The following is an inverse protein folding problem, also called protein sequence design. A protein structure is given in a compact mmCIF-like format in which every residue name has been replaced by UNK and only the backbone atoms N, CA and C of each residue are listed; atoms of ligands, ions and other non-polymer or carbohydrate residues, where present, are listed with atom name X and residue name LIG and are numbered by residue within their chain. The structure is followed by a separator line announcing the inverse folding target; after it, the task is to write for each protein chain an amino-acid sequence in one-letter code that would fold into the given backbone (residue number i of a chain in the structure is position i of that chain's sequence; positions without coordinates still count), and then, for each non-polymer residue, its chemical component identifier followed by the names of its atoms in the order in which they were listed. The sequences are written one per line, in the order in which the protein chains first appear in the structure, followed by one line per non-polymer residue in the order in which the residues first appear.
data_IF_543937262846
#
_entry.id   IF_543937262846
#
_cell.length_a   1.000
_cell.length_b   1.000
_cell.length_c   1.000
_cell.angle_alpha   90.00
_cell.angle_beta   90.00
_cell.angle_gamma   90.00
#
_symmetry.space_group_name_H-M   'P 1'
#
loop_
_entity.id
_entity.type
_entity.pdbx_description
1 polymer ?
#
# COMPACT_ATOMS: atom_id res chain seq x y z
N UNK A 1 2.16 29.90 -36.03
CA UNK A 1 2.64 28.28 -35.08
C UNK A 1 1.18 28.91 -34.79
N UNK A 2 0.73 27.97 -34.56
CA UNK A 2 -1.25 27.93 -33.56
C UNK A 2 -0.33 27.71 -32.34
N UNK A 3 -0.35 28.69 -31.44
CA UNK A 3 0.33 27.93 -29.87
C UNK A 3 -0.52 27.58 -29.36
N UNK A 4 0.43 26.16 -28.34
CA UNK A 4 -0.14 25.14 -27.82
C UNK A 4 -1.55 25.44 -26.84
N UNK A 5 -2.30 25.41 -27.14
CA UNK A 5 -4.03 25.97 -26.03
C UNK A 5 -3.77 25.11 -24.89
N UNK A 6 -4.01 25.10 -23.76
CA UNK A 6 -4.15 24.40 -22.50
C UNK A 6 -5.34 24.37 -22.56
N UNK A 7 -5.83 23.23 -21.02
CA UNK A 7 -7.52 23.01 -21.27
C UNK A 7 -8.22 24.05 -20.67
N UNK A 8 -7.87 24.97 -19.82
CA UNK A 8 -8.31 26.32 -19.18
C UNK A 8 -8.41 27.07 -20.75
N UNK A 9 -9.26 27.51 -20.64
CA UNK A 9 -9.74 28.46 -22.07
C UNK A 9 -9.58 30.10 -21.83
N UNK A 10 -9.17 30.30 -22.69
CA UNK A 10 -8.11 31.11 -23.24
C UNK A 10 -6.51 31.69 -23.18
N UNK A 11 -5.91 30.35 -22.10
CA UNK A 11 -4.88 29.80 -21.71
C UNK A 11 -4.00 29.58 -23.01
N UNK A 12 -2.80 29.71 -23.21
CA UNK A 12 -1.74 29.04 -23.86
C UNK A 12 -0.55 28.87 -23.75
N UNK A 13 -0.01 27.86 -23.81
CA UNK A 13 1.43 27.89 -23.15
C UNK A 13 2.32 29.11 -22.93
N UNK A 14 2.25 29.48 -24.44
CA UNK A 14 2.79 30.82 -23.70
C UNK A 14 2.89 31.91 -22.84
N UNK A 15 1.47 32.17 -22.26
CA UNK A 15 1.28 32.56 -21.21
C UNK A 15 1.61 32.23 -19.35
N UNK A 16 2.10 31.06 -20.12
CA UNK A 16 2.87 30.42 -18.53
C UNK A 16 3.91 31.16 -18.62
N UNK A 17 4.39 32.21 -19.42
CA UNK A 17 5.75 32.80 -19.43
C UNK A 17 5.83 34.38 -19.28
N UNK A 18 4.12 34.95 -18.99
CA UNK A 18 3.60 36.22 -18.77
C UNK A 18 3.38 36.01 -16.91
N UNK A 19 3.98 37.21 -16.53
CA UNK A 19 4.04 37.63 -15.29
C UNK A 19 1.82 37.93 -15.16
N UNK A 20 1.19 38.70 -15.96
CA UNK A 20 0.11 39.09 -15.94
C UNK A 20 -0.95 37.53 -15.99
N UNK A 21 -0.48 36.79 -17.12
CA UNK A 21 -1.24 35.86 -17.17
C UNK A 21 -1.44 34.93 -16.24
N UNK A 22 -0.35 34.78 -15.79
CA UNK A 22 0.17 34.39 -14.33
C UNK A 22 -0.94 34.50 -13.19
N UNK A 23 -0.86 35.93 -13.37
CA UNK A 23 -1.87 36.06 -12.04
C UNK A 23 -3.56 36.13 -12.50
N UNK A 24 -3.85 36.16 -13.67
CA UNK A 24 -4.97 36.02 -14.36
C UNK A 24 -5.15 34.38 -13.58
N UNK A 25 -4.24 33.33 -13.83
CA UNK A 25 -4.51 31.81 -13.31
C UNK A 25 -4.58 32.28 -12.86
N UNK A 26 -4.29 32.75 -11.66
CA UNK A 26 -4.03 32.40 -10.03
C UNK A 26 -5.68 32.71 -9.82
N UNK A 27 -6.35 34.01 -9.98
CA UNK A 27 -7.37 34.27 -10.05
C UNK A 27 -8.35 33.10 -10.43
N UNK A 28 -8.32 32.66 -11.69
CA UNK A 28 -9.29 31.25 -12.39
C UNK A 28 -8.88 30.20 -10.88
N UNK A 29 -8.06 30.25 -10.26
CA UNK A 29 -7.65 28.96 -9.20
C UNK A 29 -8.46 29.15 -8.37
N UNK A 30 -8.26 30.66 -7.75
CA UNK A 30 -9.19 31.21 -6.53
C UNK A 30 -10.97 30.94 -6.60
N UNK A 31 -11.66 31.34 -7.66
CA UNK A 31 -12.62 30.95 -8.52
C UNK A 31 -12.88 29.51 -8.36
N UNK A 32 -11.86 28.57 -8.72
CA UNK A 32 -12.01 26.70 -8.81
C UNK A 32 -11.99 26.81 -7.10
N UNK A 33 -11.68 26.92 -6.24
CA UNK A 33 -11.31 26.78 -4.89
C UNK A 33 -12.52 27.13 -4.12
N UNK A 34 -13.18 28.09 -4.88
CA UNK A 34 -14.43 29.00 -3.88
C UNK A 34 -15.73 28.03 -4.47
N UNK A 35 -15.64 27.48 -5.73
CA UNK A 35 -16.59 26.41 -6.04
C UNK A 35 -16.42 24.80 -5.44
N UNK A 36 -15.63 24.63 -5.02
CA UNK A 36 -15.15 23.46 -4.59
C UNK A 36 -15.70 23.23 -2.78
N UNK A 37 -14.82 24.76 -2.35
CA UNK A 37 -15.07 24.86 -0.80
C UNK A 37 -14.87 26.40 -0.73
N UNK A 38 -15.99 26.60 -0.30
CA UNK A 38 -15.92 28.33 0.17
C UNK A 38 -14.97 28.61 1.32
N UNK A 39 -15.16 27.61 2.52
CA UNK A 39 -14.79 27.86 3.38
C UNK A 39 -13.47 27.62 3.34
N UNK A 40 -12.39 26.74 2.57
CA UNK A 40 -11.41 26.48 2.78
C UNK A 40 -11.03 27.65 1.95
N UNK A 41 -11.20 27.83 1.08
CA UNK A 41 -10.88 29.33 0.02
C UNK A 41 -10.66 30.22 0.94
N UNK A 42 -11.96 30.95 1.48
CA UNK A 42 -11.66 31.65 2.75
C UNK A 42 -10.01 31.71 3.48
N UNK A 43 -10.22 30.55 3.88
CA UNK A 43 -8.92 30.19 4.56
C UNK A 43 -7.83 29.93 4.17
N UNK A 44 -7.89 29.45 2.60
CA UNK A 44 -6.75 29.74 1.73
C UNK A 44 -5.76 31.32 1.54
N UNK A 45 -7.04 32.05 1.08
CA UNK A 45 -6.85 33.65 1.22
C UNK A 45 -6.03 34.37 1.85
N UNK A 46 -6.62 33.86 3.54
CA UNK A 46 -5.93 34.63 4.84
C UNK A 46 -4.80 34.04 4.89
N UNK A 47 -4.36 32.65 4.46
CA UNK A 47 -3.16 32.48 4.81
C UNK A 47 -2.07 32.88 3.69
N UNK A 48 -2.51 33.00 2.47
CA UNK A 48 -1.90 33.95 1.75
C UNK A 48 -1.50 35.39 1.69
N UNK A 49 -2.42 35.86 2.40
CA UNK A 49 -2.50 37.28 2.80
C UNK A 49 -1.48 37.87 3.93
N UNK A 50 -1.78 36.48 5.10
CA UNK A 50 -0.64 36.65 6.01
C UNK A 50 0.56 35.95 5.92
N UNK A 51 0.60 35.36 4.84
CA UNK A 51 1.74 33.86 4.75
C UNK A 51 1.97 33.66 5.93
N UNK A 52 1.06 32.82 6.46
CA UNK A 52 1.01 32.35 8.31
C UNK A 52 1.01 32.88 8.73
N UNK A 53 1.25 34.40 8.99
CA UNK A 53 1.87 34.68 10.36
C UNK A 53 -0.05 34.86 11.08
N UNK A 54 0.60 34.86 12.72
CA UNK A 54 -0.92 34.12 13.51
C UNK A 54 -1.51 33.48 13.31
N UNK A 55 -1.11 31.99 12.52
CA UNK A 55 -1.45 30.91 12.35
C UNK A 55 -0.57 30.17 13.32
N UNK A 56 -1.36 28.79 13.71
CA UNK A 56 -0.52 27.73 14.18
C UNK A 56 0.11 26.92 12.96
N UNK A 57 0.88 25.95 13.26
CA UNK A 57 1.49 24.78 12.43
C UNK A 57 0.37 23.96 11.89
N UNK A 58 -0.05 23.57 12.77
CA UNK A 58 -1.23 22.96 12.78
C UNK A 58 -2.25 23.26 11.66
N UNK A 59 -2.59 24.59 12.13
CA UNK A 59 -3.68 25.13 10.92
C UNK A 59 -3.30 25.60 9.20
N UNK A 60 -2.07 25.80 9.30
CA UNK A 60 -1.30 26.19 8.12
C UNK A 60 -1.28 24.83 7.97
N UNK A 61 -0.72 23.38 8.27
CA UNK A 61 -0.61 22.32 7.73
C UNK A 61 -2.11 21.87 7.34
N UNK A 62 -3.40 21.96 8.13
CA UNK A 62 -4.89 21.70 7.52
C UNK A 62 -4.43 22.48 6.59
N UNK A 63 -4.69 23.64 5.73
CA UNK A 63 -5.26 24.19 5.16
C UNK A 63 -4.40 23.61 3.52
N UNK A 64 -3.34 23.49 4.10
CA UNK A 64 -2.37 22.95 2.90
C UNK A 64 -2.78 22.08 2.12
N UNK A 65 -2.66 21.34 3.52
CA UNK A 65 -3.12 19.53 2.91
C UNK A 65 -4.72 19.86 2.52
N UNK A 66 -5.62 20.31 2.94
CA UNK A 66 -7.05 20.14 2.23
C UNK A 66 -6.86 20.92 0.53
N UNK A 67 -6.41 21.82 0.47
CA UNK A 67 -6.00 22.67 -0.97
C UNK A 67 -5.20 21.45 -1.72
N UNK A 68 -4.28 20.96 -1.45
CA UNK A 68 -3.18 20.55 -2.28
C UNK A 68 -4.28 19.26 -3.38
N UNK A 69 -5.17 18.91 -2.92
CA UNK A 69 -5.72 18.19 -4.06
C UNK A 69 -6.62 18.88 -5.17
N UNK A 70 -7.07 20.11 -4.30
CA UNK A 70 -7.80 20.78 -5.65
C UNK A 70 -6.72 21.62 -6.44
N UNK A 71 -5.78 21.97 -5.99
CA UNK A 71 -4.35 22.18 -6.95
C UNK A 71 -4.15 21.36 -7.71
N UNK A 72 -3.94 20.18 -7.80
CA UNK A 72 -3.53 19.08 -8.20
C UNK A 72 -4.99 18.63 -9.30
N UNK A 73 -6.05 18.86 -9.21
CA UNK A 73 -7.04 19.04 -10.30
C UNK A 73 -7.45 20.03 -10.89
N UNK A 74 -6.66 21.20 -10.70
CA UNK A 74 -6.87 22.11 -11.54
C UNK A 74 -5.79 22.47 -12.26
N UNK A 75 -4.67 22.07 -11.88
CA UNK A 75 -3.16 21.84 -12.77
C UNK A 75 -3.62 20.26 -14.08
N UNK A 76 -4.33 19.62 -13.32
CA UNK A 76 -4.82 18.25 -14.18
C UNK A 76 -5.67 19.07 -15.83
N UNK A 77 -6.45 19.50 -14.71
CA UNK A 77 -7.49 20.35 -15.93
C UNK A 77 -6.73 21.59 -17.34
N UNK A 78 -5.51 21.93 -15.89
CA UNK A 78 -4.82 23.08 -17.05
C UNK A 78 -4.09 22.10 -18.73
N UNK A 79 -3.51 21.46 -18.14
CA UNK A 79 -2.53 20.37 -19.33
C UNK A 79 -3.41 19.44 -19.92
N UNK A 80 -5.13 19.17 -19.24
CA UNK A 80 -5.64 18.13 -19.97
C UNK A 80 -5.39 17.04 -20.00
N UNK A 81 -5.08 16.81 -18.57
CA UNK A 81 -4.28 15.24 -18.02
C UNK A 81 -5.25 14.72 -16.88
N UNK A 82 -6.55 15.20 -16.65
CA UNK A 82 -7.42 14.58 -15.51
C UNK A 82 -7.45 13.08 -15.88
N UNK A 83 -7.89 12.93 -17.14
CA UNK A 83 -8.00 11.25 -17.46
C UNK A 83 -7.03 10.52 -16.51
N UNK A 84 -5.56 10.63 -17.26
CA UNK A 84 -4.19 10.42 -16.89
C UNK A 84 -3.78 10.41 -15.17
N UNK A 85 -5.04 11.48 -14.72
CA UNK A 85 -4.35 11.43 -13.60
C UNK A 85 -5.24 10.95 -12.24
N UNK A 86 -6.39 10.82 -13.06
CA UNK A 86 -7.53 9.90 -12.12
C UNK A 86 -7.32 8.44 -12.77
N UNK A 87 -6.29 7.63 -13.63
CA UNK A 87 -5.77 6.76 -14.10
C UNK A 87 -5.28 6.21 -13.57
N UNK A 88 -4.19 7.13 -12.71
CA UNK A 88 -3.00 6.86 -11.70
C UNK A 88 -4.02 6.79 -10.49
N UNK A 89 -4.48 7.58 -10.00
CA UNK A 89 -5.23 7.67 -8.73
C UNK A 89 -5.72 6.39 -8.39
N UNK A 90 -6.38 5.66 -9.47
CA UNK A 90 -7.50 4.62 -9.32
C UNK A 90 -6.10 3.35 -9.23
N UNK A 91 -5.51 3.47 -10.07
CA UNK A 91 -4.47 2.62 -10.17
C UNK A 91 -3.57 2.32 -8.75
N UNK A 92 -3.13 3.44 -8.10
CA UNK A 92 -2.47 3.88 -6.91
C UNK A 92 -3.46 2.97 -5.68
N UNK A 93 -5.02 3.44 -5.40
CA UNK A 93 -5.68 3.11 -5.00
C UNK A 93 -5.91 1.56 -4.51
N UNK A 94 -5.80 1.05 -6.34
CA UNK A 94 -6.25 -0.73 -6.16
C UNK A 94 -5.07 -1.47 -5.83
N UNK A 95 -3.82 -0.85 -6.08
CA UNK A 95 -2.49 -1.74 -5.70
C UNK A 95 -2.41 -1.71 -3.97
N UNK A 96 -2.98 -0.58 -3.31
CA UNK A 96 -3.00 -0.35 -2.06
C UNK A 96 -3.68 -1.23 -1.16
N UNK A 97 -4.96 -0.99 -1.61
CA UNK A 97 -6.19 -1.84 -1.36
C UNK A 97 -6.03 -3.41 -1.68
N UNK A 98 -5.66 -3.78 -2.30
CA UNK A 98 -5.21 -4.94 -2.83
C UNK A 98 -3.95 -5.85 -2.06
N UNK A 99 -2.56 -5.11 -1.91
CA UNK A 99 -1.46 -5.90 -1.17
C UNK A 99 -1.88 -5.62 0.48
N UNK A 100 -2.58 -4.11 0.82
CA UNK A 100 -2.31 -4.52 2.36
C UNK A 100 -3.68 -5.20 2.66
N UNK A 101 -5.02 -4.98 2.10
CA UNK A 101 -5.61 -6.21 2.61
C UNK A 101 -5.18 -7.96 2.47
N UNK A 102 -4.17 -8.26 1.47
CA UNK A 102 -3.71 -9.25 1.56
C UNK A 102 -2.68 -9.21 3.26
N UNK A 103 -2.16 -8.32 3.37
CA UNK A 103 -2.03 -8.30 4.96
C UNK A 103 -2.60 -8.12 5.62
N UNK A 104 -3.31 -7.45 5.91
CA UNK A 104 -4.38 -6.87 7.30
C UNK A 104 -5.62 -8.07 7.09
N UNK A 105 -5.79 -8.67 6.03
CA UNK A 105 -7.21 -9.55 6.40
C UNK A 105 -6.65 -10.75 6.21
N UNK A 106 -6.10 -11.42 4.99
CA UNK A 106 -5.99 -13.10 4.36
C UNK A 106 -5.03 -13.48 5.29
N UNK A 107 -3.80 -12.48 5.57
CA UNK A 107 -2.38 -13.04 6.25
C UNK A 107 -2.79 -13.21 7.90
N UNK A 108 -3.17 -12.40 8.50
CA UNK A 108 -3.83 -12.75 9.89
C UNK A 108 -4.82 -13.58 9.81
N UNK A 109 -6.33 -13.76 9.06
CA UNK A 109 -6.83 -15.50 8.81
C UNK A 109 -6.19 -15.98 8.75
N UNK A 110 -5.47 -16.54 8.23
CA UNK A 110 -4.60 -17.27 8.04
C UNK A 110 -3.74 -17.90 9.30
N UNK A 111 -2.86 -17.03 9.61
CA UNK A 111 -2.25 -17.28 10.74
C UNK A 111 -3.24 -17.88 12.37
N UNK A 112 -4.51 -17.13 12.15
CA UNK A 112 -5.57 -17.32 13.26
C UNK A 112 -6.19 -18.74 12.64
N UNK A 113 -6.41 -19.14 11.71
CA UNK A 113 -7.10 -19.94 11.48
C UNK A 113 -6.08 -21.54 12.08
N UNK A 114 -4.50 -21.64 11.17
CA UNK A 114 -3.98 -22.47 11.15
C UNK A 114 -2.74 -22.50 12.70
N UNK A 115 -2.79 -21.54 13.00
CA UNK A 115 -2.15 -21.28 14.16
C UNK A 115 -1.85 -22.88 15.00
N UNK A 116 -2.68 -23.47 15.22
CA UNK A 116 -2.51 -24.59 16.07
C UNK A 116 -2.53 -25.92 15.27
N UNK A 117 -2.30 -25.98 13.90
CA UNK A 117 -3.01 -27.10 13.13
C UNK A 117 -1.15 -27.63 13.16
N UNK A 118 -0.88 -29.17 12.96
CA UNK A 118 0.06 -29.69 12.37
C UNK A 118 0.11 -29.25 10.86
N UNK A 119 1.25 -29.09 10.52
CA UNK A 119 1.45 -28.63 8.60
C UNK A 119 2.08 -29.93 8.30
N UNK A 120 2.44 -30.99 8.95
CA UNK A 120 3.51 -32.07 8.72
C UNK A 120 2.85 -33.32 7.71
N UNK A 121 1.70 -33.21 7.73
CA UNK A 121 0.37 -33.87 6.74
C UNK A 121 0.23 -33.04 5.49
N UNK A 122 0.53 -31.91 5.56
CA UNK A 122 0.24 -30.74 4.61
C UNK A 122 1.15 -31.23 3.10
N UNK A 123 0.64 -31.60 1.65
CA UNK A 123 1.48 -31.57 0.55
C UNK A 123 1.64 -30.19 0.09
N UNK A 124 2.95 -29.59 0.31
CA UNK A 124 3.25 -28.59 0.57
C UNK A 124 3.30 -28.08 -0.97
N UNK A 125 4.00 -29.30 -2.10
CA UNK A 125 4.21 -29.26 -3.54
C UNK A 125 3.08 -28.71 -4.10
N UNK A 126 2.15 -29.66 -3.89
CA UNK A 126 0.78 -29.93 -4.56
C UNK A 126 0.09 -27.96 -4.07
N UNK A 127 0.17 -27.43 -2.74
CA UNK A 127 -0.07 -26.81 -2.25
C UNK A 127 0.19 -25.29 -3.29
N UNK A 128 1.97 -25.67 -3.38
CA UNK A 128 2.19 -24.11 -4.35
C UNK A 128 1.90 -24.33 -6.07
N UNK A 129 1.85 -25.85 -6.52
CA UNK A 129 1.87 -25.47 -7.34
C UNK A 129 -0.40 -25.10 -7.63
N UNK A 130 -0.84 -25.47 -7.04
CA UNK A 130 -2.13 -25.14 -6.92
C UNK A 130 -2.32 -23.08 -6.96
N UNK A 131 -1.44 -22.81 -6.12
CA UNK A 131 -1.77 -21.39 -5.84
C UNK A 131 -0.74 -20.58 -7.30
N UNK A 132 0.24 -21.22 -7.78
CA UNK A 132 0.92 -20.92 -8.91
C UNK A 132 0.22 -20.98 -10.20
N UNK A 133 -0.37 -22.19 -10.70
CA UNK A 133 -1.51 -22.53 -11.46
C UNK A 133 -3.19 -21.31 -11.50
N UNK A 134 -3.26 -21.44 -10.22
CA UNK A 134 -4.31 -20.42 -10.01
C UNK A 134 -4.38 -19.23 -10.65
N UNK A 135 -3.26 -18.47 -10.28
CA UNK A 135 -2.07 -17.18 -10.02
C UNK A 135 -1.88 -17.31 -12.05
N UNK A 136 -1.81 -18.06 -12.45
CA UNK A 136 -0.99 -17.92 -14.27
C UNK A 136 -2.26 -18.13 -14.87
N UNK A 137 -3.28 -18.33 -14.53
CA UNK A 137 -4.82 -18.83 -15.25
C UNK A 137 -5.50 -18.14 -15.12
N UNK A 138 -5.65 -17.64 -13.83
CA UNK A 138 -6.86 -16.81 -13.88
C UNK A 138 -6.74 -15.34 -13.42
N UNK A 139 -5.34 -15.05 -13.23
CA UNK A 139 -5.26 -13.19 -12.98
C UNK A 139 -5.56 -12.78 -14.13
N UNK A 140 -6.10 -11.52 -14.34
CA UNK A 140 -6.38 -10.73 -15.34
C UNK A 140 -5.67 -10.44 -16.34
N UNK A 141 -5.54 -10.57 -17.50
CA UNK A 141 -4.42 -10.47 -18.32
C UNK A 141 -4.09 -8.39 -18.89
N UNK A 142 -5.28 -7.68 -18.43
CA UNK A 142 -5.49 -6.25 -18.44
C UNK A 142 -4.95 -5.85 -17.09
N UNK A 143 -4.60 -6.49 -16.02
CA UNK A 143 -3.93 -5.66 -14.66
C UNK A 143 -2.76 -4.80 -14.64
N UNK A 144 -3.29 -3.68 -14.50
CA UNK A 144 -2.10 -2.67 -14.17
C UNK A 144 -0.73 -3.10 -13.80
N UNK A 145 -0.43 -4.18 -12.56
CA UNK A 145 0.39 -4.53 -12.06
C UNK A 145 0.13 -6.47 -12.53
N UNK A 146 1.58 -6.86 -12.75
CA UNK A 146 1.44 -8.67 -13.04
C UNK A 146 2.76 -8.98 -11.85
N UNK A 147 3.36 -8.31 -11.01
CA UNK A 147 4.58 -9.18 -10.38
C UNK A 147 3.86 -9.98 -9.41
N UNK A 148 4.54 -10.86 -8.44
CA UNK A 148 4.14 -11.79 -8.07
C UNK A 148 3.36 -11.62 -6.60
N UNK A 149 4.15 -10.59 -6.00
CA UNK A 149 3.25 -10.25 -5.01
C UNK A 149 1.73 -9.90 -5.38
N UNK A 150 1.50 -8.80 -6.05
CA UNK A 150 -0.15 -8.62 -6.41
C UNK A 150 -0.44 -9.64 -7.21
N UNK A 151 0.20 -10.30 -8.00
CA UNK A 151 -0.78 -11.48 -8.50
C UNK A 151 -1.72 -12.42 -7.30
N UNK A 152 -0.69 -12.74 -6.48
CA UNK A 152 -1.42 -13.37 -4.60
C UNK A 152 -2.45 -12.89 -3.79
N UNK A 153 -2.10 -11.47 -4.11
CA UNK A 153 -2.44 -10.81 -3.37
C UNK A 153 -4.29 -10.05 -3.76
N UNK A 154 -3.91 -10.03 -5.40
CA UNK A 154 -5.46 -10.22 -5.99
C UNK A 154 -6.41 -11.58 -6.10
N UNK A 155 -5.43 -12.46 -6.11
CA UNK A 155 -6.34 -14.02 -6.26
C UNK A 155 -7.10 -14.33 -4.54
N UNK A 156 -5.76 -13.82 -3.64
CA UNK A 156 -6.70 -14.02 -2.42
C UNK A 156 -7.33 -13.06 -1.69
N UNK A 157 -7.71 -11.92 -2.28
CA UNK A 157 -8.55 -10.75 -1.69
C UNK A 157 -9.72 -10.87 -2.64
N UNK A 158 -9.82 -11.76 -3.70
CA UNK A 158 -10.66 -11.45 -4.55
C UNK A 158 -11.59 -12.56 -4.25
N UNK A 159 -10.71 -13.85 -3.83
CA UNK A 159 -11.59 -15.31 -2.79
C UNK A 159 -12.28 -14.67 -1.50
N UNK A 160 -11.47 -14.30 -0.67
CA UNK A 160 -12.05 -13.45 0.25
C UNK A 160 -12.96 -13.06 0.54
N UNK A 161 -13.29 -11.51 -0.72
CA UNK A 161 -14.76 -10.91 -1.51
C UNK A 161 -15.77 -11.27 -1.66
N UNK A 162 -15.26 -12.92 -2.38
CA UNK A 162 -16.13 -14.06 -2.95
C UNK A 162 -17.10 -14.47 -1.40
N UNK A 163 -15.92 -15.01 -1.12
CA UNK A 163 -16.45 -15.91 0.74
C UNK A 163 -17.48 -14.99 1.14
N UNK A 164 -17.16 -13.89 1.47
CA UNK A 164 -18.00 -12.82 2.58
C UNK A 164 -19.42 -12.65 1.51
N UNK A 165 -19.13 -12.05 0.27
CA UNK A 165 -20.72 -11.99 -0.76
C UNK A 165 -21.46 -13.31 -0.59
N UNK A 166 -20.56 -14.54 -0.43
CA UNK A 166 -21.44 -15.66 -0.14
C UNK A 166 -22.36 -15.71 1.21
N UNK A 167 -21.68 -15.37 1.96
CA UNK A 167 -21.92 -15.60 3.74
C UNK A 167 -22.98 -14.21 3.83
N UNK A 168 -22.77 -13.40 3.02
CA UNK A 168 -23.96 -11.78 3.00
C UNK A 168 -25.29 -12.87 2.12
N UNK A 169 -25.43 -13.28 1.51
CA UNK A 169 -26.36 -14.28 0.66
C UNK A 169 -27.12 -15.24 1.74
N UNK A 170 -25.91 -16.07 2.12
CA UNK A 170 -26.70 -16.90 3.30
C UNK A 170 -27.16 -16.37 4.23
N UNK A 171 -26.96 -14.84 5.18
CA UNK A 171 -27.76 -14.44 5.71
C UNK A 171 -29.51 -13.56 4.99
N UNK A 172 -29.84 -13.77 3.77
CA UNK A 172 -30.72 -13.04 3.39
C UNK A 172 -31.18 -11.67 2.95
N UNK A 173 -29.46 -11.27 2.43
CA UNK A 173 -28.73 -10.29 1.97
C UNK A 173 -29.61 -10.20 0.01
N UNK A 174 -29.53 -9.57 -0.42
CA UNK A 174 -29.75 -9.63 -1.85
C UNK A 174 -28.64 -8.65 -2.55
N UNK A 175 -28.04 -9.43 -3.70
CA UNK A 175 -27.07 -9.25 -4.10
C UNK A 175 -27.20 -8.58 -6.03
N UNK A 176 -27.37 -7.33 -6.35
CA UNK A 176 -27.07 -7.21 -7.33
C UNK A 176 -26.13 -7.59 -8.78
N UNK A 177 -24.78 -8.08 -7.89
CA UNK A 177 -23.70 -8.47 -8.76
C UNK A 177 -23.85 -10.18 -8.93
N UNK A 178 -24.53 -10.96 -8.06
CA UNK A 178 -24.57 -12.64 -8.52
C UNK A 178 -24.40 -12.66 -9.68
N UNK A 179 -25.62 -12.64 -10.69
CA UNK A 179 -25.20 -12.80 -12.05
C UNK A 179 -23.58 -12.94 -12.72
N UNK A 180 -23.16 -11.56 -12.59
CA UNK A 180 -21.46 -11.37 -12.94
C UNK A 180 -20.65 -12.53 -11.93
N UNK A 181 -20.89 -12.52 -10.32
CA UNK A 181 -19.91 -13.53 -10.03
C UNK A 181 -20.17 -15.08 -10.46
N UNK A 182 -21.19 -15.41 -10.71
CA UNK A 182 -21.34 -16.47 -11.24
C UNK A 182 -20.74 -16.58 -12.56
N UNK A 183 -20.89 -16.08 -13.51
CA UNK A 183 -19.82 -16.14 -14.58
C UNK A 183 -18.82 -15.99 -14.72
N UNK A 184 -18.33 -15.35 -13.62
CA UNK A 184 -16.62 -15.00 -13.04
C UNK A 184 -16.27 -16.74 -12.42
N UNK A 185 -17.28 -17.09 -11.83
CA UNK A 185 -16.88 -18.66 -11.34
C UNK A 185 -16.96 -19.78 -12.70
N UNK A 186 -17.94 -19.75 -13.18
CA UNK A 186 -18.53 -20.80 -14.53
C UNK A 186 -17.12 -20.52 -15.19
N UNK A 187 -16.31 -19.12 -15.79
CA UNK A 187 -14.98 -19.07 -16.14
C UNK A 187 -13.78 -19.63 -15.92
N UNK A 188 -13.86 -19.76 -14.11
CA UNK A 188 -12.65 -20.33 -13.58
C UNK A 188 -12.67 -21.53 -13.24
N UNK A 189 -14.19 -22.14 -13.13
CA UNK A 189 -13.89 -24.08 -13.26
C UNK A 189 -13.79 -24.36 -14.59
N UNK A 190 -14.21 -23.24 -15.76
CA UNK A 190 -13.93 -23.62 -16.66
C UNK A 190 -12.23 -23.71 -17.26
N UNK A 191 -11.64 -23.09 -17.10
CA UNK A 191 -10.03 -22.53 -17.32
C UNK A 191 -9.55 -23.44 -16.57
N UNK A 192 -9.65 -23.91 -15.10
CA UNK A 192 -8.76 -24.94 -14.56
C UNK A 192 -8.92 -26.17 -14.93
N UNK A 193 -10.60 -26.26 -15.85
CA UNK A 193 -10.78 -27.70 -15.98
C UNK A 193 -10.36 -28.23 -17.61
N UNK A 194 -9.70 -27.05 -17.77
CA UNK A 194 -9.86 -27.46 -19.12
C UNK A 194 -7.60 -27.37 -19.19
N UNK A 195 -6.93 -27.16 -18.52
CA UNK A 195 -5.78 -26.77 -18.10
C UNK A 195 -5.09 -28.36 -17.62
N UNK A 196 -4.74 -29.11 -18.49
CA UNK A 196 -4.08 -30.35 -18.88
C UNK A 196 -3.11 -30.65 -17.21
N UNK A 197 -2.55 -28.99 -16.73
CA UNK A 197 -1.61 -29.13 -15.19
C UNK A 197 -2.76 -29.10 -14.10
N UNK A 198 -3.52 -28.01 -14.41
CA UNK A 198 -4.56 -27.79 -13.32
C UNK A 198 -5.65 -28.79 -13.02
N UNK A 199 -6.23 -29.27 -13.59
CA UNK A 199 -7.10 -30.63 -13.66
C UNK A 199 -6.99 -31.35 -12.71
N UNK A 200 -6.08 -32.06 -12.59
CA UNK A 200 -5.78 -32.55 -11.64
C UNK A 200 -5.66 -32.34 -10.35
N UNK A 201 -4.89 -31.36 -10.30
CA UNK A 201 -4.61 -31.03 -8.98
C UNK A 201 -5.73 -29.84 -8.41
N UNK A 202 -6.80 -29.72 -9.13
CA UNK A 202 -8.12 -29.19 -8.67
C UNK A 202 -9.38 -29.55 -8.83
N UNK A 203 -9.15 -31.10 -8.70
CA UNK A 203 -10.41 -32.49 -9.45
C UNK A 203 -10.93 -32.04 -8.18
N UNK A 204 -10.80 -31.92 -6.63
CA UNK A 204 -11.75 -32.07 -5.86
C UNK A 204 -12.48 -30.74 -5.57
N UNK A 205 -11.71 -29.82 -5.72
CA UNK A 205 -12.15 -28.47 -5.97
C UNK A 205 -13.66 -28.34 -7.19
N UNK A 206 -12.73 -28.78 -8.00
CA UNK A 206 -13.88 -28.91 -9.35
C UNK A 206 -15.22 -29.75 -9.60
N UNK A 207 -14.99 -30.72 -8.33
CA UNK A 207 -15.85 -31.89 -8.04
C UNK A 207 -17.24 -31.06 -7.35
N UNK A 208 -16.91 -30.00 -6.63
CA UNK A 208 -17.97 -29.00 -5.79
C UNK A 208 -18.92 -28.48 -6.57
N UNK A 209 -20.03 -28.78 -6.54
CA UNK A 209 -20.97 -28.05 -7.30
C UNK A 209 -21.65 -26.74 -6.64
N UNK A 210 -21.61 -26.51 -5.34
CA UNK A 210 -21.60 -25.73 -4.59
C UNK A 210 -21.19 -24.72 -4.61
N UNK A 211 -21.27 -23.69 -4.96
CA UNK A 211 -20.33 -22.34 -5.48
C UNK A 211 -20.13 -21.72 -4.35
N UNK A 212 -20.02 -21.29 -2.83
CA UNK A 212 -19.80 -20.96 -2.04
C UNK A 212 -18.89 -22.07 -1.26
N UNK A 213 -18.95 -23.42 -1.67
CA UNK A 213 -17.93 -24.35 -0.71
C UNK A 213 -16.60 -24.38 -2.23
N UNK A 214 -17.30 -24.44 -3.23
CA UNK A 214 -15.90 -24.51 -4.07
C UNK A 214 -15.18 -22.97 -4.30
N UNK A 215 -15.80 -21.84 -3.74
CA UNK A 215 -15.09 -20.89 -3.19
C UNK A 215 -14.13 -20.71 -2.19
N UNK A 216 -14.52 -21.47 -1.11
CA UNK A 216 -13.83 -21.58 0.30
C UNK A 216 -12.90 -22.57 0.09
N UNK A 217 -12.95 -23.85 -0.66
CA UNK A 217 -12.03 -24.85 -1.00
C UNK A 217 -10.52 -23.98 -1.43
N UNK A 218 -10.72 -23.12 -2.63
CA UNK A 218 -9.52 -22.37 -3.36
C UNK A 218 -9.06 -21.70 -1.99
N UNK A 219 -10.28 -20.53 -1.12
CA UNK A 219 -9.32 -19.69 -0.17
C UNK A 219 -8.30 -20.95 0.83
N UNK A 220 -8.80 -21.74 0.98
CA UNK A 220 -8.38 -22.54 2.27
C UNK A 220 -6.94 -22.61 1.50
N UNK A 221 -6.90 -23.32 0.19
CA UNK A 221 -5.40 -23.54 -0.16
C UNK A 221 -4.58 -22.43 -0.05
N UNK A 222 -5.17 -21.28 -0.45
CA UNK A 222 -4.37 -19.59 -0.65
C UNK A 222 -3.82 -19.45 1.25
N UNK A 223 -4.75 -19.55 1.75
CA UNK A 223 -4.74 -19.47 3.04
C UNK A 223 -3.76 -20.01 3.90
N UNK A 224 -3.73 -22.16 3.10
CA UNK A 224 -2.18 -22.71 3.49
C UNK A 224 -1.15 -22.12 3.12
N UNK A 225 -0.98 -21.89 1.77
CA UNK A 225 0.56 -21.30 1.23
C UNK A 225 1.01 -20.18 1.78
N UNK A 226 0.19 -19.53 2.56
CA UNK A 226 0.10 -17.92 2.79
C UNK A 226 0.70 -18.35 4.28
N UNK A 227 0.21 -19.15 4.92
CA UNK A 227 0.57 -20.05 6.57
C UNK A 227 1.95 -20.33 6.25
N UNK A 228 2.32 -21.29 5.08
CA UNK A 228 3.45 -21.87 5.11
C UNK A 228 4.70 -20.98 4.72
N UNK A 229 4.61 -20.35 3.78
CA UNK A 229 5.19 -19.46 3.20
C UNK A 229 6.48 -18.86 3.90
N UNK A 230 6.31 -18.22 5.21
CA UNK A 230 6.99 -18.00 5.99
C UNK A 230 7.76 -19.27 7.02
N UNK A 231 7.70 -20.21 6.81
CA UNK A 231 8.36 -20.97 6.92
C UNK A 231 9.01 -22.38 6.22
N UNK A 232 8.84 -22.35 4.82
CA UNK A 232 8.99 -22.93 3.78
C UNK A 232 10.58 -22.12 3.25
N UNK A 233 11.71 -22.66 3.42
CA UNK A 233 12.76 -22.44 2.32
C UNK A 233 12.96 -21.18 1.46
N UNK A 234 12.23 -22.22 0.52
CA UNK A 234 11.96 -22.01 -0.90
C UNK A 234 11.32 -20.81 -0.57
N UNK A 235 9.52 -20.94 -0.19
CA UNK A 235 8.93 -19.18 -0.18
C UNK A 235 9.75 -18.05 0.35
N UNK A 236 9.96 -18.46 1.14
CA UNK A 236 10.65 -17.14 1.90
C UNK A 236 11.72 -16.59 1.10
N UNK A 237 12.43 -17.47 0.28
CA UNK A 237 13.36 -16.33 -0.60
C UNK A 237 12.38 -15.57 -1.88
N UNK A 238 11.38 -16.57 -1.88
CA UNK A 238 10.34 -15.70 -2.93
C UNK A 238 9.67 -14.20 -2.38
N UNK A 239 8.92 -14.89 -0.95
CA UNK A 239 8.65 -13.51 -0.19
C UNK A 239 9.42 -12.39 0.77
N UNK A 240 10.63 -12.66 0.32
CA UNK A 240 11.99 -11.66 1.47
C UNK A 240 11.35 -10.24 1.10
N UNK A 241 11.11 -9.85 -0.19
CA UNK A 241 10.89 -8.72 -0.50
C UNK A 241 9.42 -8.06 -0.43
N UNK A 242 8.41 -9.03 -0.28
CA UNK A 242 6.98 -8.92 -0.73
C UNK A 242 6.60 -7.91 0.53
N UNK A 243 6.02 -6.86 1.02
CA UNK A 243 5.19 -6.13 1.88
C UNK A 243 4.56 -6.00 2.96
N UNK A 244 3.69 -7.77 1.96
CA UNK A 244 2.39 -8.02 2.33
C UNK A 244 3.33 -9.00 3.83
N UNK A 245 4.17 -9.51 3.50
CA UNK A 245 4.95 -10.41 4.39
C UNK A 245 6.16 -9.98 5.38
N UNK A 246 6.30 -8.53 5.31
CA UNK A 246 7.18 -7.67 6.16
C UNK A 246 6.24 -7.60 7.19
N UNK A 247 7.43 -7.43 8.64
CA UNK A 247 6.78 -7.53 9.95
C UNK A 247 8.20 -6.54 10.50
N UNK A 248 7.41 -5.91 11.42
CA UNK A 248 8.87 -5.32 12.35
C UNK A 248 9.57 -6.44 13.01
N UNK A 249 10.65 -6.43 13.03
CA UNK A 249 12.04 -7.35 13.56
C UNK A 249 11.51 -6.87 15.25
N UNK A 250 12.02 -8.11 16.39
CA UNK A 250 12.33 -7.57 17.37
C UNK A 250 13.72 -7.05 17.40
N UNK A 251 13.57 -6.11 18.37
CA UNK A 251 14.83 -5.30 18.70
C UNK A 251 15.56 -6.65 19.41
N UNK A 252 16.65 -7.02 19.19
CA UNK A 252 17.90 -7.46 19.69
C UNK A 252 19.13 -6.67 20.98
N UNK A 253 18.36 -6.59 21.98
CA UNK A 253 18.93 -5.81 23.17
C UNK A 253 20.66 -6.24 23.18
N UNK A 254 20.82 -7.43 22.66
CA UNK A 254 22.48 -7.68 22.67
C UNK A 254 22.63 -7.48 21.55
N UNK A 255 22.39 -6.99 21.02
CA UNK A 255 23.03 -6.50 19.19
C UNK A 255 22.19 -5.57 18.22
N UNK A 256 22.36 -4.73 19.36
CA UNK A 256 21.76 -3.19 18.83
C UNK A 256 22.38 -2.86 17.28
N UNK A 257 23.17 -3.09 16.80
CA UNK A 257 24.35 -2.88 15.90
C UNK A 257 24.90 -4.38 15.34
N UNK A 258 23.94 -4.52 13.73
CA UNK A 258 24.95 -5.37 13.38
C UNK A 258 26.36 -5.58 13.18
N UNK A 259 27.22 -6.18 13.67
CA UNK A 259 28.11 -5.87 13.08
C UNK A 259 28.84 -7.15 12.85
N UNK A 260 30.28 -7.50 11.80
CA UNK A 260 30.92 -8.79 11.02
C UNK A 260 32.31 -8.26 12.23
N UNK A 261 32.95 -9.16 12.88
CA UNK A 261 34.02 -9.08 13.04
C UNK A 261 35.37 -9.65 12.71
N UNK A 262 36.15 -8.86 12.10
CA UNK A 262 37.53 -9.67 11.31
C UNK A 262 38.47 -9.45 12.14
N UNK A 263 39.62 -10.89 11.99
CA UNK A 263 40.60 -10.56 12.66
C UNK A 263 41.60 -9.92 11.81
N UNK A 264 42.08 -8.87 12.34
CA UNK A 264 43.35 -8.03 11.68
C UNK A 264 44.57 -8.34 12.92
N UNK A 265 45.54 -7.92 11.95
CA UNK A 265 47.34 -8.03 13.11
C UNK A 265 46.93 -7.36 14.09
N UNK A 266 46.56 -8.69 15.43
CA UNK A 266 46.88 -8.20 16.75
C UNK A 266 45.27 -7.76 17.50
N UNK A 267 44.50 -7.13 16.64
CA UNK A 267 43.12 -6.43 16.75
C UNK A 267 41.68 -7.32 16.13
N UNK A 268 40.81 -6.85 16.59
CA UNK A 268 39.44 -7.57 15.81
C UNK A 268 39.32 -5.88 15.42
N UNK A 269 38.87 -6.17 13.87
CA UNK A 269 37.84 -4.89 13.01
C UNK A 269 36.55 -5.52 13.01
N UNK A 270 35.75 -4.45 13.75
CA UNK A 270 33.94 -4.50 13.41
C UNK A 270 33.59 -3.91 12.35
N UNK A 271 33.19 -4.34 11.53
CA UNK A 271 32.44 -4.09 10.10
C UNK A 271 30.85 -4.26 10.91
N UNK A 272 30.26 -3.05 9.61
CA UNK A 272 29.09 -3.37 9.17
C UNK A 272 28.52 -4.77 8.48
N UNK A 273 27.43 -5.38 8.31
CA UNK A 273 27.27 -6.28 6.75
C UNK A 273 27.38 -5.72 5.83
N UNK A 274 27.98 -6.70 4.89
CA UNK A 274 28.56 -6.08 3.59
C UNK A 274 26.80 -5.22 2.62
N UNK A 275 25.83 -5.56 3.15
CA UNK A 275 24.64 -5.52 2.17
C UNK A 275 24.30 -4.09 3.10
N UNK A 276 24.47 -3.36 4.14
CA UNK A 276 24.62 -2.47 4.80
C UNK A 276 25.50 -1.12 4.52
N UNK A 277 26.37 -1.94 3.68
CA UNK A 277 27.42 -0.82 3.04
C UNK A 277 27.32 -0.15 2.29
N UNK A 278 26.88 1.05 2.08
CA UNK A 278 26.50 2.18 0.89
C UNK A 278 28.22 3.00 0.48
N UNK A 279 28.39 2.94 -0.93
CA UNK A 279 28.96 2.74 -2.07
C UNK A 279 28.49 4.49 -2.71
N UNK A 280 29.06 5.40 -2.32
CA UNK A 280 29.09 7.19 -2.71
C UNK A 280 30.26 6.98 -4.18
N UNK A 281 29.36 6.96 -5.00
CA UNK A 281 29.60 6.72 -6.75
C UNK A 281 28.88 8.26 -6.80
N UNK A 282 30.02 9.34 -7.17
CA UNK A 282 30.10 10.59 -7.76
C UNK A 282 28.61 10.82 -7.57
N UNK A 283 27.93 11.31 -8.43
CA UNK A 283 27.10 12.56 -7.87
C UNK A 283 25.32 11.20 -7.57
N UNK A 284 25.75 9.88 -7.69
CA UNK A 284 24.58 9.22 -7.81
C UNK A 284 24.24 9.50 -6.81
N UNK A 285 22.40 9.29 -6.32
CA UNK A 285 21.59 8.41 -4.51
C UNK A 285 22.82 7.50 -3.99
N UNK A 286 23.20 7.67 -3.01
CA UNK A 286 23.62 6.80 -2.01
C UNK A 286 22.50 5.95 -1.48
N UNK A 287 21.03 6.64 -1.35
CA UNK A 287 19.93 5.81 -0.99
C UNK A 287 19.30 5.66 -1.92
N UNK A 288 18.70 4.39 -2.90
CA UNK A 288 17.44 3.89 -3.55
C UNK A 288 16.43 4.91 -3.21
N UNK A 289 15.31 5.38 -4.28
CA UNK A 289 14.16 6.01 -4.16
C UNK A 289 13.50 4.21 -3.74
N UNK A 290 12.32 5.06 -2.84
CA UNK A 290 11.16 3.94 -3.07
C UNK A 290 10.59 3.73 -4.12
N UNK A 291 9.87 3.01 -4.33
CA UNK A 291 8.81 3.17 -5.23
C UNK A 291 7.06 3.17 -4.63
N UNK A 292 6.60 3.69 -4.78
CA UNK A 292 5.17 3.84 -3.95
C UNK A 292 4.72 2.77 -3.36
N UNK A 293 5.01 1.32 -3.51
CA UNK A 293 4.53 -0.12 -2.41
C UNK A 293 5.52 0.50 -1.33
N UNK A 294 6.76 0.60 -1.29
CA UNK A 294 7.56 0.66 -0.39
C UNK A 294 7.36 1.72 0.69
N UNK A 295 7.02 3.46 0.11
CA UNK A 295 6.56 4.41 0.64
C UNK A 295 5.13 4.10 1.56
N UNK A 296 4.12 3.16 0.50
CA UNK A 296 3.21 3.31 1.23
C UNK A 296 2.89 1.65 2.64
N UNK A 297 4.03 1.16 2.28
CA UNK A 297 4.35 0.69 3.60
C UNK A 297 4.84 1.23 4.96
N UNK A 298 5.87 1.89 4.81
CA UNK A 298 6.21 2.70 5.24
C UNK A 298 5.32 3.87 6.26
N UNK A 299 4.34 4.89 5.52
CA UNK A 299 3.30 5.26 5.70
C UNK A 299 2.09 3.95 6.74
N UNK A 300 2.04 2.83 6.45
CA UNK A 300 1.37 1.99 6.99
C UNK A 300 1.82 1.49 8.64
N UNK A 301 2.82 1.76 8.54
CA UNK A 301 3.90 1.67 9.75
C UNK A 301 3.72 2.88 10.61
N UNK A 302 3.61 3.99 10.30
CA UNK A 302 3.53 4.95 11.26
C UNK A 302 2.51 4.50 11.93
N UNK A 303 2.74 4.88 13.91
CA UNK A 303 1.97 4.70 14.80
C UNK A 303 1.17 5.89 15.30
N UNK A 304 0.98 6.98 14.03
CA UNK A 304 0.28 8.30 14.33
C UNK A 304 0.59 8.50 15.85
N UNK A 305 1.95 8.82 16.50
CA UNK A 305 2.42 9.50 17.83
C UNK A 305 2.20 10.52 17.84
N UNK A 306 2.06 11.59 17.00
CA UNK A 306 1.94 13.09 16.96
C UNK A 306 0.61 12.94 17.48
N UNK A 307 -0.48 12.54 17.25
CA UNK A 307 -1.86 12.76 17.31
C UNK A 307 -2.61 11.92 18.61
N UNK A 308 -1.29 11.66 19.30
CA UNK A 308 -1.61 11.40 20.69
C UNK A 308 -1.35 11.72 21.71
N UNK A 309 -1.47 11.92 22.87
CA UNK A 309 -1.39 12.73 24.48
C UNK A 309 -0.26 12.17 24.68
N UNK A 310 0.32 11.02 24.37
CA UNK A 310 1.65 9.71 24.89
C UNK A 310 2.41 9.83 23.34
N UNK A 311 2.59 11.07 22.97
CA UNK A 311 4.13 10.75 22.21
C UNK A 311 5.05 11.10 22.84
N UNK A 312 5.74 9.91 22.89
CA UNK A 312 7.09 9.79 23.65
C UNK A 312 8.32 10.46 22.64
N UNK A 313 7.98 10.46 21.46
CA UNK A 313 9.17 11.00 20.89
C UNK A 313 9.44 12.46 20.54
N UNK A 314 8.47 13.14 20.22
CA UNK A 314 8.56 14.72 20.58
C UNK A 314 8.27 15.30 21.93
N UNK A 315 7.52 15.02 22.92
CA UNK A 315 7.49 15.27 24.23
C UNK A 315 8.25 14.25 25.48
N UNK A 316 8.76 13.29 25.17
CA UNK A 316 9.61 12.54 25.86
C UNK A 316 9.42 11.76 26.87
N UNK A 317 9.54 10.46 27.73
CA UNK A 317 8.78 9.49 28.11
C UNK A 317 7.74 10.15 29.34
N UNK A 318 6.30 9.42 29.17
CA UNK A 318 5.39 10.14 29.92
C UNK A 318 5.79 9.52 31.59
N UNK A 319 5.43 10.00 32.54
CA UNK A 319 5.51 9.87 33.79
C UNK A 319 4.72 8.77 34.38
N UNK A 320 4.51 7.95 35.23
CA UNK A 320 3.59 6.84 35.50
C UNK A 320 2.65 7.35 36.24
N UNK A 321 3.42 8.41 37.55
CA UNK A 321 2.71 9.17 38.24
C UNK A 321 1.70 10.17 38.00
N UNK A 322 2.42 10.81 37.18
CA UNK A 322 1.87 12.23 37.49
C UNK A 322 1.40 12.82 35.89
N UNK A 323 0.52 13.85 36.05
CA UNK A 323 0.34 14.53 34.35
C UNK A 323 1.34 15.04 33.90
N UNK A 324 2.30 14.43 33.18
CA UNK A 324 3.78 15.23 32.83
C UNK A 324 4.58 13.99 31.81
N UNK A 325 5.33 14.81 30.84
CA UNK A 325 6.33 14.15 30.56
C UNK A 325 7.68 14.35 31.57
N UNK A 326 8.67 13.13 31.23
CA UNK A 326 10.18 13.51 31.63
C UNK A 326 10.73 14.52 30.83
N UNK A 327 11.45 15.61 31.60
CA UNK A 327 11.99 16.87 30.83
C UNK A 327 13.15 16.00 30.47
N UNK A 328 13.51 16.41 29.31
CA UNK A 328 14.77 16.14 28.71
C UNK A 328 16.01 16.63 29.57
N UNK A 329 16.51 15.89 29.87
CA UNK A 329 17.60 16.20 30.80
C UNK A 329 19.24 17.47 29.89
N UNK A 330 19.28 16.45 28.76
CA UNK A 330 19.93 17.61 27.80
C UNK A 330 19.59 18.67 26.73
N UNK A 331 18.55 19.43 27.30
CA UNK A 331 18.24 20.28 26.61
C UNK A 331 17.71 20.41 25.13
N UNK A 332 17.82 19.48 24.32
CA UNK A 332 18.41 18.95 23.10
C UNK A 332 16.95 18.68 22.53
N UNK A 333 16.78 19.52 21.98
CA UNK A 333 15.26 19.21 21.06
C UNK A 333 14.90 18.06 20.35
N UNK A 334 13.88 17.01 20.78
CA UNK A 334 13.38 15.72 20.48
C UNK A 334 12.64 16.12 19.13
N UNK A 335 13.53 15.85 17.72
CA UNK A 335 12.63 16.19 16.35
C UNK A 335 12.47 14.71 16.38
N UNK A 336 11.45 14.48 15.89
CA UNK A 336 10.86 13.44 15.90
C UNK A 336 10.81 13.22 14.17
#
# INVERSE_FOLDING_TARGET
MNALKLGINDFSYADLYDANRLNDLLGRFDHHLEQHDNKLSAQYAAYRQSQGDGMSPEAISEVLVQTAPIVGEFIAQLFNVEKEREAQITAIQDEINTVFALKNQIINAANKKFRREKTDDWNIATIKQQVGLFTDLLFPVNATKADPEYKLAWSATTLNRLEKHFKRLAAGEQSPEQGTIDEILAQWRQKLSQDSNAKPLFAAVLAEQDSQIFVQSLLDIFQRWIFIAPKDPELQKTISQWLAFKSASRTDFNNLVPTNSHAAAGYDVLTGPEESRRRRDGFALTDQRYDQRHILYEINQCKYCHDHDTDSCSKGMRLKKETGFRSNPLDIPLTG
#
